data_IF_446198625331
#
_entry.id   IF_446198625331
#
_cell.length_a   1.000
_cell.length_b   1.000
_cell.length_c   1.000
_cell.angle_alpha   90.00
_cell.angle_beta   90.00
_cell.angle_gamma   90.00
#
_symmetry.space_group_name_H-M   'P 1'
#
loop_
_entity.id
_entity.type
_entity.pdbx_description
1 polymer ?
#
# COMPACT_ATOMS: atom_id res chain seq x y z
N UNK A 1 -51.31 -20.09 37.76
CA UNK A 1 -49.92 -19.95 38.12
C UNK A 1 -49.02 -20.06 37.42
N UNK A 2 -49.10 -20.38 35.82
CA UNK A 2 -48.14 -20.38 34.44
C UNK A 2 -47.52 -18.99 34.05
N UNK A 3 -47.76 -17.67 34.04
CA UNK A 3 -47.23 -16.40 33.91
C UNK A 3 -46.16 -15.89 34.16
N UNK A 4 -45.71 -16.51 35.86
CA UNK A 4 -44.17 -15.82 36.17
C UNK A 4 -43.51 -16.58 36.11
N UNK A 5 -43.02 -17.75 35.68
CA UNK A 5 -42.35 -18.83 34.79
C UNK A 5 -41.74 -18.18 33.69
N UNK A 6 -42.58 -17.83 32.64
CA UNK A 6 -42.46 -17.53 31.41
C UNK A 6 -41.55 -16.17 31.31
N UNK A 7 -42.16 -14.91 32.49
CA UNK A 7 -41.37 -13.83 32.32
C UNK A 7 -39.79 -13.78 32.61
N UNK A 8 -39.24 -15.13 33.58
CA UNK A 8 -37.83 -15.09 33.76
C UNK A 8 -37.01 -15.94 32.50
N UNK A 9 -37.39 -16.05 31.72
CA UNK A 9 -36.93 -16.50 30.75
C UNK A 9 -36.62 -15.42 29.65
N UNK A 10 -37.57 -14.69 29.74
CA UNK A 10 -37.40 -13.69 28.78
C UNK A 10 -36.22 -12.86 29.03
N UNK A 11 -35.79 -12.55 30.35
CA UNK A 11 -35.21 -11.71 31.22
C UNK A 11 -33.60 -12.34 30.96
N UNK A 12 -33.91 -13.48 31.08
CA UNK A 12 -32.85 -14.29 31.01
C UNK A 12 -32.12 -14.05 29.39
N UNK A 13 -32.60 -14.17 28.45
CA UNK A 13 -32.87 -14.19 26.95
C UNK A 13 -32.35 -12.67 26.60
N UNK A 14 -32.68 -11.74 27.43
CA UNK A 14 -32.41 -10.20 27.15
C UNK A 14 -30.98 -10.05 27.55
N UNK A 15 -30.53 -10.73 28.76
CA UNK A 15 -29.21 -10.60 29.45
C UNK A 15 -28.41 -11.02 28.61
N UNK A 16 -28.38 -12.59 28.27
CA UNK A 16 -27.52 -12.97 27.40
C UNK A 16 -27.50 -12.48 26.03
N UNK A 17 -28.14 -11.91 25.54
CA UNK A 17 -27.98 -11.08 24.34
C UNK A 17 -27.65 -9.52 24.84
N UNK A 18 -27.57 -9.28 25.48
CA UNK A 18 -26.61 -7.81 25.76
C UNK A 18 -25.42 -8.13 26.23
N UNK A 19 -24.87 -9.21 26.80
CA UNK A 19 -23.18 -10.18 27.57
C UNK A 19 -22.76 -11.02 25.95
N UNK A 20 -24.14 -11.29 24.63
CA UNK A 20 -23.01 -11.51 23.61
C UNK A 20 -23.10 -10.14 22.86
N UNK A 21 -23.19 -9.16 22.77
CA UNK A 21 -23.52 -7.94 22.10
C UNK A 21 -22.10 -7.28 22.47
N UNK A 22 -21.96 -7.45 23.80
CA UNK A 22 -21.15 -6.58 24.62
C UNK A 22 -19.69 -7.40 24.29
N UNK A 23 -19.69 -8.51 23.58
CA UNK A 23 -18.69 -9.47 23.77
C UNK A 23 -17.93 -9.47 22.24
N UNK A 24 -19.25 -9.60 21.45
CA UNK A 24 -19.06 -8.86 20.03
C UNK A 24 -18.23 -7.75 19.71
N UNK A 25 -18.76 -6.59 20.14
CA UNK A 25 -18.33 -5.03 20.09
C UNK A 25 -17.05 -4.95 20.57
N UNK A 26 -16.65 -5.67 21.68
CA UNK A 26 -15.41 -5.55 22.15
C UNK A 26 -14.05 -6.48 21.24
N UNK A 27 -14.56 -7.15 21.13
CA UNK A 27 -14.07 -8.26 19.84
C UNK A 27 -14.12 -7.64 18.23
N UNK A 28 -14.56 -7.16 17.73
CA UNK A 28 -14.87 -6.77 16.46
C UNK A 28 -14.12 -5.16 16.65
N UNK A 29 -13.59 -4.78 17.88
CA UNK A 29 -12.63 -3.58 18.11
C UNK A 29 -11.49 -3.88 18.25
N UNK A 30 -10.54 -5.14 18.67
CA UNK A 30 -9.74 -5.90 19.13
C UNK A 30 -9.08 -6.16 17.63
N UNK A 31 -9.93 -6.75 16.77
CA UNK A 31 -9.29 -7.43 15.72
C UNK A 31 -9.11 -6.59 14.78
N UNK A 32 -9.75 -5.30 14.34
CA UNK A 32 -10.08 -4.46 13.52
C UNK A 32 -8.61 -3.29 13.64
N UNK A 33 -7.87 -3.17 15.43
CA UNK A 33 -6.84 -2.86 15.66
C UNK A 33 -5.58 -3.50 15.30
N UNK A 34 -5.90 -4.89 15.57
CA UNK A 34 -4.84 -5.88 15.30
C UNK A 34 -4.47 -5.84 13.68
N UNK A 35 -5.53 -5.84 13.21
CA UNK A 35 -5.36 -5.98 11.47
C UNK A 35 -4.92 -4.56 11.17
N UNK A 36 -4.86 -3.14 11.64
CA UNK A 36 -4.56 -2.16 11.37
C UNK A 36 -2.85 -2.08 11.58
N UNK A 37 -2.65 -2.76 12.86
CA UNK A 37 -0.56 -2.72 13.13
C UNK A 37 -0.22 -3.58 12.33
N UNK A 38 -0.38 -4.83 12.17
CA UNK A 38 -0.45 -5.63 11.17
C UNK A 38 0.09 -4.82 9.90
N UNK A 39 -0.89 -4.16 9.21
CA UNK A 39 -1.15 -3.52 7.69
C UNK A 39 -0.05 -2.36 7.95
N UNK A 40 0.44 -1.69 9.16
CA UNK A 40 1.29 -0.96 9.36
C UNK A 40 2.86 -1.45 9.11
N UNK A 41 2.97 -2.69 9.66
CA UNK A 41 4.30 -3.56 10.13
C UNK A 41 4.63 -3.87 8.58
N UNK A 42 3.48 -4.59 8.01
CA UNK A 42 3.85 -4.73 6.56
C UNK A 42 4.20 -3.53 5.70
N UNK A 43 3.80 -2.30 6.08
CA UNK A 43 4.18 -1.13 5.23
C UNK A 43 5.26 -0.74 5.10
N UNK A 44 5.53 -0.56 6.73
CA UNK A 44 7.03 -0.67 7.17
C UNK A 44 7.88 -1.66 6.41
N UNK A 45 7.76 -2.67 6.19
CA UNK A 45 8.48 -3.69 5.89
C UNK A 45 8.95 -3.85 4.13
N UNK A 46 7.47 -3.17 3.64
CA UNK A 46 7.44 -3.40 2.13
C UNK A 46 8.66 -2.37 1.55
N UNK A 47 8.04 -1.01 2.88
CA UNK A 47 8.83 0.56 2.01
C UNK A 47 10.74 -0.16 2.00
N UNK A 48 11.35 -0.80 3.21
CA UNK A 48 12.27 -0.77 3.87
C UNK A 48 12.67 -1.94 2.59
N UNK A 49 12.36 -3.26 1.96
CA UNK A 49 12.89 -3.79 2.11
C UNK A 49 13.04 -3.38 -0.28
N UNK A 50 11.84 -2.19 -0.61
CA UNK A 50 11.84 -1.40 -1.47
C UNK A 50 13.26 -0.72 -1.39
N UNK A 51 13.28 0.04 -0.36
CA UNK A 51 14.18 0.87 -0.53
C UNK A 51 15.53 -0.12 -0.34
N UNK A 52 15.59 -1.06 -0.01
CA UNK A 52 16.97 -1.88 -0.22
C UNK A 52 17.57 -2.15 -1.85
N UNK A 53 15.96 -2.79 -2.11
CA UNK A 53 16.42 -3.00 -3.76
C UNK A 53 17.02 -1.61 -4.49
N UNK A 54 16.39 -0.91 -4.36
CA UNK A 54 16.31 0.54 -5.06
C UNK A 54 18.06 0.93 -4.71
N UNK A 55 18.61 0.50 -4.13
CA UNK A 55 20.24 0.92 -3.79
C UNK A 55 20.98 -0.62 -4.29
N UNK A 56 20.40 -2.08 -4.06
CA UNK A 56 21.33 -3.12 -4.63
C UNK A 56 21.09 -3.02 -6.18
N UNK A 57 20.38 -2.39 -6.56
CA UNK A 57 20.72 -2.55 -8.15
C UNK A 57 20.72 -1.47 -8.84
N UNK A 58 21.60 -0.58 -8.60
CA UNK A 58 22.34 0.41 -8.96
C UNK A 58 23.41 0.48 -9.67
N UNK A 59 23.59 -1.20 -9.26
CA UNK A 59 25.45 -1.72 -10.55
C UNK A 59 24.99 -1.83 -12.04
N UNK A 60 25.58 -1.02 -12.61
CA UNK A 60 25.78 -1.08 -13.82
C UNK A 60 25.62 -2.63 -14.41
N UNK A 61 24.39 -2.97 -15.48
CA UNK A 61 24.46 -4.36 -16.43
C UNK A 61 23.89 -5.16 -15.16
N UNK A 62 23.11 -4.97 -14.12
CA UNK A 62 22.59 -5.67 -13.01
C UNK A 62 21.15 -5.70 -13.69
N UNK A 63 20.74 -7.09 -13.62
CA UNK A 63 18.98 -6.77 -14.36
C UNK A 63 18.12 -8.22 -13.03
N UNK A 64 17.32 -7.42 -12.57
CA UNK A 64 16.17 -8.55 -11.56
C UNK A 64 15.47 -8.19 -11.70
N UNK A 65 14.50 -9.26 -12.03
CA UNK A 65 12.93 -9.22 -11.35
C UNK A 65 12.42 -9.71 -10.43
N UNK A 66 12.03 -9.07 -9.42
CA UNK A 66 11.27 -8.65 -7.94
C UNK A 66 9.71 -9.21 -7.96
N UNK A 67 9.61 -10.14 -7.42
CA UNK A 67 8.15 -10.25 -6.91
C UNK A 67 7.72 -9.44 -5.64
N UNK A 68 7.15 -8.43 -5.96
CA UNK A 68 6.68 -7.34 -4.66
C UNK A 68 5.30 -8.21 -4.25
N UNK A 69 5.33 -8.63 -2.60
CA UNK A 69 4.03 -8.27 -2.70
C UNK A 69 3.38 -7.05 -1.88
N UNK A 70 2.04 -6.44 -2.37
CA UNK A 70 1.80 -4.93 -1.85
C UNK A 70 1.28 -5.67 -0.70
N UNK A 71 1.51 -4.45 0.59
CA UNK A 71 0.74 -4.97 1.46
C UNK A 71 -0.49 -4.27 1.90
N UNK A 72 -1.40 -4.91 2.34
CA UNK A 72 -2.67 -4.42 2.99
C UNK A 72 -3.70 -5.04 1.87
N UNK A 73 -4.14 -3.75 1.54
CA UNK A 73 -5.53 -3.78 0.40
C UNK A 73 -4.82 -2.59 -0.63
N UNK A 74 -3.69 -2.52 -0.60
CA UNK A 74 -2.77 -1.56 -1.69
C UNK A 74 -3.33 -3.06 -3.20
N UNK A 75 -3.68 -2.09 -4.38
CA UNK A 75 -3.79 -3.05 -5.80
C UNK A 75 -2.30 -2.96 -6.81
N UNK A 76 -1.94 -1.36 -6.74
CA UNK A 76 -1.00 -0.64 -7.55
C UNK A 76 -0.11 -0.14 -6.98
N UNK A 77 1.54 -0.57 -7.60
CA UNK A 77 2.46 0.20 -7.28
C UNK A 77 2.93 1.14 -8.27
N UNK A 78 2.97 2.24 -8.22
CA UNK A 78 3.05 3.65 -8.83
C UNK A 78 4.24 4.05 -8.58
N UNK A 79 5.80 4.30 -9.94
CA UNK A 79 6.52 4.73 -9.95
C UNK A 79 6.59 6.30 -10.63
N UNK A 80 7.59 7.08 -10.04
CA UNK A 80 7.43 8.94 -11.35
C UNK A 80 8.48 8.96 -11.28
N UNK A 81 9.15 9.55 -12.46
CA UNK A 81 10.60 9.81 -12.64
C UNK A 81 11.00 10.93 -11.98
N UNK A 82 12.06 10.88 -11.28
CA UNK A 82 12.81 11.45 -10.54
C UNK A 82 12.38 13.59 -11.56
N UNK A 83 12.90 12.99 -12.43
CA UNK A 83 12.67 14.33 -13.02
C UNK A 83 11.64 15.16 -13.45
N UNK A 84 10.53 14.47 -12.74
CA UNK A 84 8.86 14.58 -13.22
C UNK A 84 8.33 15.95 -12.18
N UNK A 85 9.54 15.51 -11.18
CA UNK A 85 8.89 15.81 -9.46
C UNK A 85 9.36 17.87 -10.12
N UNK A 86 7.82 18.27 -9.53
CA UNK A 86 7.57 19.70 -9.79
C UNK A 86 7.35 20.32 -10.75
N UNK A 87 7.34 19.40 -11.95
CA UNK A 87 6.69 19.55 -13.39
C UNK A 87 5.37 19.79 -13.55
N UNK A 88 5.50 21.24 -13.99
CA UNK A 88 3.44 21.88 -13.94
C UNK A 88 2.69 20.85 -15.04
N UNK A 89 3.66 20.11 -15.55
CA UNK A 89 2.76 19.74 -17.50
C UNK A 89 2.93 17.58 -16.58
N UNK A 90 2.90 17.41 -15.54
CA UNK A 90 2.67 16.32 -14.90
C UNK A 90 1.82 15.86 -15.04
N UNK A 91 0.57 14.72 -15.64
CA UNK A 91 -0.37 14.69 -15.54
C UNK A 91 -0.57 12.90 -15.41
N UNK A 92 -1.14 12.14 -14.38
CA UNK A 92 -1.72 11.20 -13.64
C UNK A 92 -2.84 10.82 -13.79
N UNK A 93 -3.24 9.37 -13.95
CA UNK A 93 -4.47 9.03 -13.80
C UNK A 93 -5.13 9.06 -12.23
N UNK A 94 -3.99 9.16 -10.88
CA UNK A 94 -4.11 9.29 -9.88
C UNK A 94 -3.85 10.81 -9.68
N UNK A 95 -5.17 11.71 -9.12
CA UNK A 95 -5.05 13.15 -9.19
C UNK A 95 -4.00 13.11 -7.69
N UNK A 96 -4.36 12.88 -6.89
CA UNK A 96 -3.28 12.97 -5.73
C UNK A 96 -1.19 12.90 -5.87
N UNK A 97 -1.06 11.68 -6.57
CA UNK A 97 0.24 11.31 -7.41
C UNK A 97 0.21 12.51 -8.45
N UNK A 98 -0.43 13.13 -8.87
CA UNK A 98 -0.39 14.50 -9.90
C UNK A 98 -0.05 15.47 -8.74
N UNK A 99 -1.19 15.67 -8.13
CA UNK A 99 -0.89 17.21 -6.94
C UNK A 99 0.27 17.05 -6.03
N UNK A 100 0.66 15.67 -5.78
CA UNK A 100 2.13 16.16 -4.97
C UNK A 100 3.30 15.59 -5.47
N UNK A 101 3.36 15.53 -7.11
CA UNK A 101 4.49 16.02 -8.33
C UNK A 101 4.30 17.25 -8.81
N UNK A 102 3.58 17.89 -9.01
CA UNK A 102 3.31 19.08 -9.00
C UNK A 102 3.89 19.89 -8.51
N UNK A 103 3.40 19.83 -6.71
CA UNK A 103 4.15 20.80 -5.30
C UNK A 103 5.44 20.49 -4.89
N UNK A 104 6.12 19.86 -6.03
CA UNK A 104 7.07 19.42 -5.88
C UNK A 104 7.86 18.56 -4.47
N UNK A 105 6.56 17.56 -3.65
CA UNK A 105 7.01 16.52 -2.77
C UNK A 105 8.08 15.72 -3.58
N UNK A 106 9.26 15.35 -2.27
CA UNK A 106 10.25 14.78 -2.77
C UNK A 106 9.66 13.70 -2.26
N UNK A 107 9.11 12.71 -3.08
CA UNK A 107 8.81 11.21 -3.24
C UNK A 107 7.92 10.89 -5.00
N UNK A 108 8.66 9.73 -5.19
CA UNK A 108 8.49 9.25 -6.16
C UNK A 108 7.96 7.62 -6.78
N UNK A 109 7.37 7.10 -5.43
CA UNK A 109 6.84 5.89 -5.44
C UNK A 109 5.44 6.00 -4.76
N UNK A 110 4.52 5.17 -5.13
CA UNK A 110 3.40 5.95 -4.39
C UNK A 110 2.04 3.94 -4.62
N UNK A 111 1.48 3.64 -3.10
CA UNK A 111 0.93 2.33 -3.58
C UNK A 111 -0.07 3.56 -3.66
N UNK A 112 -1.12 2.59 -4.47
CA UNK A 112 -2.48 2.70 -5.00
C UNK A 112 -3.53 1.56 -4.71
N UNK A 113 -4.46 1.95 -3.91
CA UNK A 113 -5.40 0.86 -3.28
C UNK A 113 -6.60 1.92 -3.31
N UNK A 114 -7.56 1.29 -1.46
CA UNK A 114 -8.52 2.41 -1.32
C UNK A 114 -8.20 4.11 -1.03
N UNK A 115 -6.95 4.10 -0.95
CA UNK A 115 -6.20 5.75 -1.01
C UNK A 115 -4.56 5.62 -1.41
N UNK A 116 -4.68 6.67 -1.91
CA UNK A 116 -2.80 6.63 -2.72
C UNK A 116 -1.88 6.97 -1.56
N UNK A 117 -0.84 6.53 -1.14
CA UNK A 117 -0.15 7.00 -0.26
C UNK A 117 1.65 7.14 -0.51
N UNK A 118 2.18 8.00 -0.20
CA UNK A 118 3.52 8.46 -1.03
C UNK A 118 4.61 7.03 -0.07
N UNK A 119 5.08 6.54 -0.85
CA UNK A 119 5.98 5.34 0.50
C UNK A 119 7.34 5.92 0.43
N UNK A 120 8.25 6.46 -0.89
CA UNK A 120 9.58 6.88 -0.38
C UNK A 120 9.84 7.22 -1.48
N UNK A 121 10.97 8.39 -1.74
CA UNK A 121 11.67 9.06 -2.80
C UNK A 121 13.42 7.83 -2.83
N UNK A 122 13.10 7.28 -4.50
CA UNK A 122 14.35 6.84 -4.52
C UNK A 122 15.01 7.50 -5.39
N UNK A 123 15.99 8.31 -5.19
CA UNK A 123 16.87 9.20 -6.32
C UNK A 123 17.08 9.20 -7.51
N UNK A 124 17.53 7.22 -7.58
CA UNK A 124 17.76 6.83 -8.64
C UNK A 124 17.58 6.24 -9.56
N UNK A 125 15.79 6.17 -9.18
CA UNK A 125 14.70 5.96 -10.28
C UNK A 125 14.65 6.19 -11.61
N UNK A 126 14.39 6.11 -12.59
CA UNK A 126 14.26 6.34 -13.95
C UNK A 126 13.51 5.56 -14.52
N UNK A 127 12.25 6.20 -15.11
CA UNK A 127 11.15 5.66 -16.17
C UNK A 127 11.96 5.33 -17.49
N UNK A 128 11.51 4.68 -18.69
CA UNK A 128 11.77 4.46 -19.64
C UNK A 128 10.44 5.02 -20.52
N UNK A 129 10.23 5.46 -21.84
CA UNK A 129 9.59 5.63 -22.52
C UNK A 129 8.87 7.64 -22.57
N UNK A 130 9.52 8.22 -21.92
CA UNK A 130 8.58 9.31 -21.98
C UNK A 130 7.35 9.86 -21.51
N UNK A 131 7.17 8.15 -20.39
CA UNK A 131 5.87 8.58 -19.62
C UNK A 131 6.04 8.81 -18.24
N UNK A 132 5.48 10.21 -17.86
CA UNK A 132 5.90 10.65 -16.40
C UNK A 132 5.81 9.97 -15.46
N UNK A 133 4.89 9.08 -15.46
CA UNK A 133 4.47 7.34 -14.45
C UNK A 133 4.15 6.86 -14.64
N UNK A 134 4.78 5.54 -13.65
CA UNK A 134 4.57 3.79 -14.49
C UNK A 134 3.95 3.14 -13.34
N UNK A 135 2.57 3.03 -13.39
CA UNK A 135 1.67 2.15 -12.55
C UNK A 135 1.89 0.64 -12.55
N UNK A 136 2.35 -0.41 -11.80
CA UNK A 136 1.71 -1.80 -11.85
C UNK A 136 0.80 -2.08 -11.18
N UNK A 137 0.10 -3.13 -12.02
CA UNK A 137 -1.40 -3.82 -11.06
C UNK A 137 -1.12 -4.68 -10.36
N UNK A 138 -0.91 -5.02 -9.39
CA UNK A 138 -0.81 -6.37 -8.70
C UNK A 138 -1.69 -7.42 -8.92
N UNK A 139 -1.29 -8.46 -9.38
CA UNK A 139 -2.18 -10.02 -9.33
C UNK A 139 -1.69 -10.75 -8.52
N UNK A 140 -2.85 -10.63 -7.59
CA UNK A 140 -3.18 -11.59 -6.55
C UNK A 140 -2.15 -11.03 -5.42
N UNK A 141 -2.41 -9.63 -5.37
CA UNK A 141 -1.52 -9.07 -4.60
C UNK A 141 0.04 -8.80 -4.60
N UNK A 142 0.75 -8.95 -5.72
CA UNK A 142 1.81 -9.71 -5.69
C UNK A 142 2.20 -8.89 -7.20
N UNK A 143 2.56 -7.95 -7.49
CA UNK A 143 3.74 -7.08 -8.71
C UNK A 143 4.80 -7.52 -9.21
N UNK A 144 5.05 -7.67 -10.44
CA UNK A 144 6.08 -7.98 -11.13
C UNK A 144 7.06 -6.65 -11.91
N UNK A 145 8.19 -6.46 -11.21
CA UNK A 145 8.81 -5.47 -11.36
C UNK A 145 10.19 -5.33 -11.74
N UNK A 146 10.74 -5.51 -12.90
CA UNK A 146 12.25 -5.23 -13.50
C UNK A 146 12.77 -3.96 -13.77
N UNK A 147 14.12 -4.37 -12.44
CA UNK A 147 15.05 -3.41 -12.47
C UNK A 147 16.10 -3.72 -13.09
N UNK A 148 16.63 -2.57 -13.30
CA UNK A 148 17.76 -3.10 -14.41
C UNK A 148 18.95 -1.37 -14.45
N UNK A 149 19.58 -1.77 -13.75
CA UNK A 149 20.91 -1.00 -13.50
C UNK A 149 21.79 -0.56 -14.16
N UNK A 150 21.52 0.87 -14.48
CA UNK A 150 22.26 1.87 -15.64
C UNK A 150 23.95 2.44 -14.68
N UNK A 151 24.16 1.70 -14.10
CA UNK A 151 25.48 2.62 -13.27
C UNK A 151 25.14 3.66 -11.75
N UNK A 152 24.36 4.68 -12.30
CA UNK A 152 24.00 5.72 -11.73
C UNK A 152 22.49 6.05 -11.37
N UNK A 153 21.86 5.49 -12.22
CA UNK A 153 20.55 5.23 -12.31
C UNK A 153 19.88 4.11 -12.63
N UNK A 154 18.88 3.39 -12.22
CA UNK A 154 17.91 1.92 -12.09
C UNK A 154 16.75 2.57 -13.04
N UNK A 155 16.80 1.43 -13.98
CA UNK A 155 15.58 1.96 -14.66
C UNK A 155 14.80 0.63 -14.28
N UNK A 156 13.26 1.20 -14.04
CA UNK A 156 11.93 0.48 -13.46
C UNK A 156 11.30 -0.05 -14.97
N UNK A 157 10.33 -1.35 -14.87
CA UNK A 157 9.99 -1.71 -16.26
C UNK A 157 8.87 -2.58 -15.71
N UNK A 158 8.19 -2.99 -16.21
CA UNK A 158 6.74 -3.67 -15.99
C UNK A 158 7.66 -5.49 -16.08
N UNK A 159 6.60 -6.11 -16.19
CA UNK A 159 6.67 -7.73 -16.90
C UNK A 159 5.72 -8.22 -16.69
#
# INVERSE_FOLDING_TARGET
>A
MKRKAQMQHVFIYIMVMVVVGGILLVGYGFVKDLLSKGCEAELFSFKTDLQKMTNTYNSHGSMNIESLNLPCEYTELCFVDRDSIGSRGFNSPHSYIETSVQSGVDMNIFLVGPSVEPLLFAQKVKLENMESDLCFKAKTGIVKVKFEGKGRTIKVTGV
#
